data_IF_938866365211
#
_entry.id   IF_938866365211
#
_cell.length_a   1.000
_cell.length_b   1.000
_cell.length_c   1.000
_cell.angle_alpha   90.00
_cell.angle_beta   90.00
_cell.angle_gamma   90.00
#
_symmetry.space_group_name_H-M   'P 1'
#
loop_
_entity.id
_entity.type
_entity.pdbx_description
1 polymer ?
#
# COMPACT_ATOMS: atom_id res chain seq x y z
N UNK A 1 10.29 -0.19 18.70
CA UNK A 1 8.93 0.24 19.40
C UNK A 1 8.43 0.36 17.73
N UNK A 2 7.34 0.41 17.40
CA UNK A 2 6.49 0.72 15.78
C UNK A 2 5.54 1.63 15.32
N UNK A 3 5.81 3.01 14.37
CA UNK A 3 4.83 3.49 13.78
C UNK A 3 4.35 3.22 12.71
N UNK A 4 2.70 3.20 13.14
CA UNK A 4 2.19 2.40 11.85
C UNK A 4 0.54 3.27 11.62
N UNK A 5 0.41 2.60 10.78
CA UNK A 5 -1.34 3.28 10.56
C UNK A 5 -2.23 2.40 10.46
N UNK A 6 -2.72 2.52 11.57
CA UNK A 6 -4.02 1.41 11.98
C UNK A 6 -5.50 1.55 10.94
N UNK A 7 -6.35 0.66 10.60
CA UNK A 7 -7.30 0.46 10.20
C UNK A 7 -8.16 0.33 11.67
N UNK A 8 -9.87 0.75 10.86
CA UNK A 8 -10.78 0.73 12.20
C UNK A 8 -10.35 -0.50 12.99
N UNK A 9 -11.24 -1.07 14.32
CA UNK A 9 -11.07 -2.00 14.60
C UNK A 9 -12.62 -2.62 13.84
N UNK A 10 -12.07 -4.25 13.59
CA UNK A 10 -13.50 -4.89 13.12
C UNK A 10 -13.85 -5.92 14.00
N UNK A 11 -14.81 -5.23 14.95
CA UNK A 11 -15.67 -5.83 15.66
C UNK A 11 -15.71 -5.31 17.46
N UNK A 12 -16.01 -5.85 18.40
CA UNK A 12 -16.06 -5.53 19.19
C UNK A 12 -14.78 -5.85 20.72
N UNK A 13 -13.90 -6.97 20.11
CA UNK A 13 -13.39 -7.82 21.29
C UNK A 13 -11.83 -6.43 21.18
N UNK A 14 -12.22 -6.21 22.70
CA UNK A 14 -10.81 -5.37 22.84
C UNK A 14 -10.05 -6.24 23.74
N UNK A 15 -8.87 -5.95 23.29
CA UNK A 15 -7.88 -6.82 23.74
C UNK A 15 -7.10 -5.59 25.40
N UNK A 16 -6.62 -6.34 26.58
CA UNK A 16 -6.20 -5.62 27.43
C UNK A 16 -5.02 -4.67 27.33
N UNK A 17 -4.59 -3.42 27.47
CA UNK A 17 -3.57 -2.53 27.34
C UNK A 17 -2.34 -3.69 27.60
N UNK A 18 -1.54 -3.25 26.46
CA UNK A 18 -0.13 -3.78 26.30
C UNK A 18 0.41 -3.44 27.79
N UNK A 19 1.55 -4.21 28.49
CA UNK A 19 1.87 -3.67 29.53
C UNK A 19 3.21 -3.37 29.15
N UNK A 20 4.01 -3.19 27.76
CA UNK A 20 5.19 -3.12 26.86
C UNK A 20 5.10 -1.50 26.59
N UNK A 21 4.07 -1.60 25.90
CA UNK A 21 4.21 0.02 25.05
C UNK A 21 2.81 0.88 25.55
N UNK A 22 2.17 0.08 26.47
CA UNK A 22 0.67 0.77 26.97
C UNK A 22 -0.38 1.24 25.60
N UNK A 23 -0.19 0.15 24.53
CA UNK A 23 -1.13 0.44 23.09
C UNK A 23 -2.39 -0.22 23.87
N UNK A 24 -3.93 0.41 23.59
CA UNK A 24 -4.64 -0.32 23.61
C UNK A 24 -5.40 0.19 22.17
N UNK A 25 -6.24 -1.28 22.03
CA UNK A 25 -7.02 -0.58 20.20
C UNK A 25 -8.10 0.32 20.61
N UNK A 26 -8.36 1.23 19.92
CA UNK A 26 -9.21 1.71 20.12
C UNK A 26 -10.44 1.72 18.60
N UNK A 27 -11.62 1.88 18.10
CA UNK A 27 -11.94 1.69 17.29
C UNK A 27 -12.08 2.49 16.36
N UNK A 28 -11.40 3.64 16.17
CA UNK A 28 -11.44 5.05 15.44
C UNK A 28 -9.99 4.87 14.29
N UNK A 29 -9.08 4.05 14.44
CA UNK A 29 -8.01 3.95 13.46
C UNK A 29 -7.17 5.25 13.84
N UNK A 30 -6.14 4.77 12.89
CA UNK A 30 -5.15 6.28 12.54
C UNK A 30 -3.57 6.05 13.11
N UNK A 31 -3.07 7.04 13.27
CA UNK A 31 -1.50 6.75 13.11
C UNK A 31 -1.29 6.28 14.93
N UNK A 32 -0.59 5.37 14.98
CA UNK A 32 -0.19 4.88 16.67
C UNK A 32 1.25 3.29 16.63
N UNK A 33 1.34 4.15 18.04
CA UNK A 33 2.99 3.61 18.23
C UNK A 33 3.27 2.90 19.21
N UNK A 34 3.32 0.94 18.68
CA UNK A 34 3.11 -0.08 19.55
C UNK A 34 4.73 -0.28 19.67
N UNK A 35 4.68 -1.66 20.37
CA UNK A 35 6.01 -2.86 20.50
C UNK A 35 5.88 -3.53 18.97
N UNK A 36 6.76 -4.67 19.14
CA UNK A 36 6.91 -5.36 17.93
C UNK A 36 5.65 -6.43 18.07
N UNK A 37 5.46 -6.98 19.51
CA UNK A 37 4.81 -8.01 19.69
C UNK A 37 3.23 -7.61 19.16
N UNK A 38 2.67 -6.02 19.80
CA UNK A 38 1.00 -5.91 19.58
C UNK A 38 1.14 -5.56 18.05
N UNK A 39 1.91 -4.96 17.10
CA UNK A 39 2.28 -4.79 15.75
C UNK A 39 2.05 -5.79 14.94
N UNK A 40 2.56 -7.15 15.38
CA UNK A 40 2.67 -8.32 14.60
C UNK A 40 1.12 -9.30 14.87
N UNK A 41 0.74 -8.95 16.16
CA UNK A 41 -0.63 -9.77 17.04
C UNK A 41 -0.63 -10.86 16.28
N UNK A 42 0.36 -11.62 16.43
CA UNK A 42 0.83 -13.16 16.34
C UNK A 42 0.55 -13.31 14.69
N UNK A 43 0.77 -12.49 13.77
CA UNK A 43 1.53 -12.95 12.64
C UNK A 43 2.33 -12.45 11.91
N UNK A 44 3.35 -13.03 11.12
CA UNK A 44 4.68 -13.13 10.95
C UNK A 44 5.12 -11.99 9.75
N UNK A 45 6.29 -11.23 10.04
CA UNK A 45 6.84 -10.26 9.26
C UNK A 45 7.03 -10.24 8.01
N UNK A 46 7.01 -9.62 6.83
CA UNK A 46 7.62 -9.75 5.76
C UNK A 46 8.60 -8.32 5.54
N UNK A 47 9.80 -8.45 5.00
CA UNK A 47 10.42 -6.90 5.14
C UNK A 47 10.57 -6.72 3.62
N UNK A 48 9.64 -5.76 3.37
CA UNK A 48 9.83 -4.74 1.76
C UNK A 48 11.29 -4.39 1.11
N UNK A 49 11.57 -4.59 0.14
CA UNK A 49 12.96 -4.49 -0.73
C UNK A 49 12.91 -3.14 -1.11
N UNK A 50 13.30 -2.56 -0.95
CA UNK A 50 13.87 -0.81 -1.88
C UNK A 50 14.84 -0.82 -2.73
N UNK A 51 15.08 -0.19 -3.80
CA UNK A 51 15.78 0.12 -4.82
C UNK A 51 16.17 -0.93 -5.52
N UNK A 52 15.18 -1.97 -5.93
CA UNK A 52 15.45 -3.10 -6.48
C UNK A 52 15.49 -2.80 -7.79
N UNK A 53 16.39 -3.43 -8.72
CA UNK A 53 16.13 -3.35 -9.96
C UNK A 53 14.58 -3.75 -10.79
N UNK A 54 14.45 -3.10 -12.09
CA UNK A 54 13.24 -2.90 -12.62
C UNK A 54 12.69 -4.20 -12.85
N UNK A 55 13.76 -5.41 -13.78
CA UNK A 55 13.72 -6.89 -13.80
C UNK A 55 13.31 -7.85 -12.56
N UNK A 56 14.10 -7.19 -11.21
CA UNK A 56 13.58 -8.52 -9.79
C UNK A 56 12.00 -7.27 -9.49
N UNK A 57 11.36 -5.98 -9.75
CA UNK A 57 10.29 -5.47 -9.28
C UNK A 57 9.70 -6.08 -10.54
N UNK A 58 9.57 -6.27 -11.35
CA UNK A 58 8.44 -6.62 -12.54
C UNK A 58 8.63 -8.46 -12.43
N UNK A 59 9.82 -9.49 -12.00
CA UNK A 59 9.72 -10.20 -11.45
C UNK A 59 8.72 -11.22 -10.12
N UNK A 60 8.87 -10.29 -9.11
CA UNK A 60 8.41 -10.45 -7.83
C UNK A 60 7.05 -9.67 -7.69
N UNK A 61 6.44 -11.00 -6.93
CA UNK A 61 4.97 -10.50 -6.30
C UNK A 61 4.50 -8.88 -6.19
N UNK A 62 3.60 -8.28 -6.14
CA UNK A 62 3.54 -7.35 -6.28
C UNK A 62 3.29 -7.40 -4.96
N UNK A 63 3.47 -5.83 -4.26
CA UNK A 63 3.59 -5.67 -2.86
C UNK A 63 4.90 -6.34 -2.02
N UNK A 64 5.59 -6.48 -2.11
CA UNK A 64 7.11 -7.68 -1.80
C UNK A 64 8.15 -6.31 -1.95
N UNK A 65 8.50 -5.83 -3.40
CA UNK A 65 9.23 -4.89 -3.58
C UNK A 65 8.86 -3.85 -4.76
N UNK A 66 9.93 -2.92 -4.24
CA UNK A 66 10.02 -1.11 -4.85
C UNK A 66 11.71 -0.83 -5.49
N UNK A 67 11.56 -0.53 -6.92
CA UNK A 67 12.22 0.20 -7.54
C UNK A 67 12.89 1.78 -6.80
N UNK A 68 11.69 2.32 -6.21
CA UNK A 68 12.56 3.28 -5.25
C UNK A 68 13.17 3.11 -4.07
N UNK A 69 14.38 4.10 -4.05
CA UNK A 69 14.83 4.19 -2.74
C UNK A 69 14.65 4.41 -1.60
N UNK A 70 14.61 3.51 -0.39
CA UNK A 70 14.39 4.21 0.59
C UNK A 70 15.20 5.67 1.22
N UNK A 71 14.91 5.97 2.18
CA UNK A 71 15.37 7.01 2.83
C UNK A 71 16.06 7.08 3.76
N UNK A 72 17.11 7.56 4.29
CA UNK A 72 17.85 6.90 5.55
C UNK A 72 16.71 6.82 6.83
N UNK A 73 17.49 5.61 7.80
CA UNK A 73 16.40 5.28 8.83
C UNK A 73 16.22 6.52 10.04
N UNK A 74 17.19 7.51 9.94
CA UNK A 74 16.83 8.65 10.60
C UNK A 74 15.30 9.45 10.19
N UNK A 75 15.76 9.78 8.84
CA UNK A 75 14.62 10.76 8.41
C UNK A 75 13.15 10.17 8.52
N UNK A 76 13.51 8.15 7.92
CA UNK A 76 11.94 7.70 8.27
C UNK A 76 11.47 7.55 9.74
N UNK A 77 11.82 7.75 10.41
CA UNK A 77 11.82 7.75 11.70
C UNK A 77 11.27 9.37 12.09
N UNK A 78 11.84 10.23 11.72
CA UNK A 78 11.39 11.40 11.56
C UNK A 78 10.26 12.14 11.32
N UNK A 79 9.70 11.36 9.48
CA UNK A 79 8.66 11.62 9.03
C UNK A 79 7.58 11.28 9.79
N UNK A 80 7.69 9.62 9.96
CA UNK A 80 6.86 8.70 10.70
C UNK A 80 6.90 9.50 12.10
N UNK A 81 7.39 9.70 12.70
CA UNK A 81 6.78 10.79 14.06
C UNK A 81 6.19 11.94 14.02
N UNK A 82 6.29 12.74 13.11
CA UNK A 82 5.68 14.09 12.42
C UNK A 82 4.18 13.50 12.22
N UNK A 83 4.41 12.50 11.63
CA UNK A 83 2.66 11.80 11.39
C UNK A 83 1.80 11.58 12.75
N UNK A 84 2.38 10.69 13.77
CA UNK A 84 1.73 10.81 14.97
C UNK A 84 0.93 11.85 15.90
N UNK A 85 1.54 13.23 15.30
CA UNK A 85 1.29 14.37 15.45
C UNK A 85 0.11 14.99 14.79
N UNK A 86 0.68 14.70 13.08
CA UNK A 86 -0.19 15.16 12.48
C UNK A 86 -1.56 14.63 11.96
N UNK A 87 -1.70 13.20 12.01
CA UNK A 87 -2.32 12.48 11.51
C UNK A 87 -1.99 12.26 10.12
N UNK A 88 -2.11 10.82 9.25
CA UNK A 88 -1.73 10.69 7.62
C UNK A 88 -3.52 11.01 6.52
N UNK A 89 -4.34 11.70 7.12
CA UNK A 89 -5.48 11.46 6.81
C UNK A 89 -6.72 10.50 6.96
N UNK A 90 -7.64 10.46 6.65
CA UNK A 90 -8.36 9.39 6.58
C UNK A 90 -8.18 8.00 6.06
N UNK A 91 -8.19 7.14 6.52
CA UNK A 91 -8.29 6.03 6.05
C UNK A 91 -9.13 5.04 5.43
N UNK A 92 -8.75 4.78 3.92
CA UNK A 92 -9.28 4.04 3.12
C UNK A 92 -8.38 2.87 3.01
N UNK A 93 -8.99 1.68 2.87
CA UNK A 93 -8.44 0.44 2.29
C UNK A 93 -7.60 0.28 1.01
N UNK A 94 -8.01 1.07 -0.25
CA UNK A 94 -7.70 1.39 -1.66
C UNK A 94 -6.92 2.99 -1.13
N UNK A 95 -6.58 3.86 -0.54
CA UNK A 95 -5.94 4.86 -0.35
C UNK A 95 -5.42 5.22 1.39
N UNK A 96 -4.64 5.89 1.36
CA UNK A 96 -4.48 6.10 2.60
C UNK A 96 -4.26 4.68 3.63
N UNK A 97 -3.97 4.24 2.90
CA UNK A 97 -3.59 2.64 3.87
C UNK A 97 -2.73 2.85 4.50
N UNK A 98 -2.14 1.26 5.03
CA UNK A 98 -0.44 1.14 5.82
C UNK A 98 0.47 0.76 4.67
N UNK A 99 0.31 0.41 3.69
CA UNK A 99 1.19 0.29 2.46
C UNK A 99 1.64 1.86 2.36
N UNK A 100 0.37 2.72 2.07
CA UNK A 100 0.53 4.29 1.64
C UNK A 100 1.71 4.83 2.93
N UNK A 101 1.19 4.56 3.80
CA UNK A 101 1.39 5.66 5.04
C UNK A 101 3.35 4.97 5.01
N UNK A 102 3.69 3.75 5.18
CA UNK A 102 4.69 3.35 5.52
C UNK A 102 5.81 3.44 4.07
N UNK A 103 4.85 3.48 2.58
CA UNK A 103 6.13 4.08 1.16
C UNK A 103 6.23 5.50 1.24
N UNK A 104 5.21 6.26 2.09
CA UNK A 104 5.47 7.64 1.79
C UNK A 104 6.52 8.17 3.40
N UNK A 105 6.30 7.12 4.69
CA UNK A 105 7.64 7.42 5.16
C UNK A 105 8.82 6.88 4.32
N UNK A 106 8.95 5.52 4.00
CA UNK A 106 10.78 5.59 3.41
C UNK A 106 10.94 6.48 1.78
N UNK A 107 9.68 7.06 1.15
CA UNK A 107 9.70 7.18 -0.03
C UNK A 107 9.83 8.80 -0.34
N UNK A 108 8.43 9.14 0.81
CA UNK A 108 8.64 10.54 0.26
C UNK A 108 7.35 10.58 -0.87
N UNK A 109 6.73 9.86 -1.22
CA UNK A 109 5.78 9.55 -2.34
C UNK A 109 4.52 8.23 -1.90
N UNK A 110 3.37 9.03 -1.54
CA UNK A 110 2.27 8.01 -1.03
C UNK A 110 1.77 7.16 -2.51
N UNK A 111 1.68 7.50 -3.24
CA UNK A 111 1.69 6.85 -4.99
C UNK A 111 2.06 5.35 -4.79
N UNK A 112 1.14 4.84 -4.86
CA UNK A 112 0.94 3.07 -4.54
C UNK A 112 1.68 2.50 -6.27
N UNK A 113 2.61 2.27 -5.89
CA UNK A 113 3.26 1.98 -7.28
C UNK A 113 2.40 0.58 -8.15
N UNK A 114 1.27 0.02 -7.65
CA UNK A 114 -0.13 -0.64 -8.21
C UNK A 114 -0.19 0.37 -9.58
N UNK A 115 -0.42 1.58 -9.53
CA UNK A 115 -1.13 2.40 -10.47
C UNK A 115 0.10 2.72 -12.03
N UNK A 116 1.51 2.01 -11.58
CA UNK A 116 2.52 2.67 -12.49
C UNK A 116 2.73 1.82 -13.55
N UNK A 117 2.64 0.38 -13.01
CA UNK A 117 2.78 -0.80 -13.92
C UNK A 117 1.70 -0.68 -14.63
N UNK A 118 0.15 -0.32 -14.31
CA UNK A 118 -0.44 -0.50 -15.45
C UNK A 118 -1.05 0.79 -16.50
N UNK A 119 0.13 1.63 -16.33
CA UNK A 119 -0.47 2.77 -17.38
C UNK A 119 0.77 1.88 -18.86
N UNK A 120 1.94 1.54 -18.25
CA UNK A 120 2.70 0.71 -19.42
C UNK A 120 1.84 -0.86 -20.22
N UNK A 121 0.79 -1.46 -19.43
CA UNK A 121 0.12 -2.08 -19.88
C UNK A 121 -1.23 -1.83 -20.67
N UNK A 122 -1.33 -0.69 -20.47
CA UNK A 122 -3.15 -0.11 -20.47
C UNK A 122 -2.09 0.33 -22.32
N UNK A 123 -1.11 1.68 -22.11
CA UNK A 123 -0.30 1.72 -23.27
C UNK A 123 0.18 0.89 -24.62
N UNK A 124 0.58 -0.37 -23.69
CA UNK A 124 0.40 -1.33 -24.71
C UNK A 124 -0.17 -2.41 -25.19
N UNK A 125 -1.36 -2.47 -24.45
CA UNK A 125 -3.14 -2.63 -25.09
C UNK A 125 -3.59 -1.91 -26.07
N UNK A 126 -3.59 -0.46 -25.64
CA UNK A 126 -4.44 0.62 -26.08
C UNK A 126 -3.72 1.12 -27.50
N UNK A 127 -2.62 1.12 -27.81
CA UNK A 127 -1.44 1.60 -28.69
C UNK A 127 -2.37 0.62 -30.12
N UNK A 128 -1.56 -1.03 -30.27
CA UNK A 128 -2.17 -1.36 -30.90
C UNK A 128 -3.66 -1.31 -31.62
N UNK A 129 -4.41 -1.57 -30.79
CA UNK A 129 -6.26 -1.89 -31.13
C UNK A 129 -6.71 0.09 -31.78
N UNK A 130 -5.59 0.71 -31.47
CA UNK A 130 -6.53 2.11 -32.15
C UNK A 130 -5.98 1.94 -33.45
N UNK A 131 -5.22 1.49 -33.90
CA UNK A 131 -4.66 1.36 -35.32
C UNK A 131 -5.27 0.64 -36.44
N UNK A 132 -6.24 -0.45 -35.60
CA UNK A 132 -7.56 -0.87 -36.68
C UNK A 132 -8.83 -0.26 -36.68
N UNK A 133 -8.92 1.43 -36.55
CA UNK A 133 -9.45 2.20 -37.67
C UNK A 133 -10.71 2.13 -37.95
N UNK A 134 -11.91 1.98 -37.01
CA UNK A 134 -13.23 2.04 -37.75
C UNK A 134 -13.91 1.55 -36.35
N UNK A 135 -15.65 1.83 -36.34
CA UNK A 135 -16.67 1.47 -35.53
C UNK A 135 -16.04 0.36 -34.48
N UNK A 136 -15.35 -0.96 -34.92
CA UNK A 136 -15.18 -1.65 -34.34
C UNK A 136 -14.13 -1.76 -33.57
N UNK A 137 -13.32 -0.93 -33.99
CA UNK A 137 -11.87 -0.89 -32.89
C UNK A 137 -12.02 -0.02 -31.62
N UNK A 138 -13.11 1.19 -31.67
CA UNK A 138 -13.51 1.96 -30.84
C UNK A 138 -14.26 0.71 -29.72
N UNK A 139 -15.21 0.05 -30.15
CA UNK A 139 -16.08 -1.06 -29.28
C UNK A 139 -14.89 -1.94 -28.68
N UNK A 140 -13.96 -2.39 -29.22
CA UNK A 140 -12.77 -2.99 -28.92
C UNK A 140 -12.20 -2.36 -27.87
N UNK A 141 -11.58 -0.96 -28.04
CA UNK A 141 -10.76 -0.09 -27.37
C UNK A 141 -11.69 -0.03 -25.67
N UNK A 142 -12.99 0.03 -25.84
CA UNK A 142 -13.86 0.47 -24.93
C UNK A 142 -14.10 -0.56 -23.91
N UNK A 143 -14.34 -2.00 -24.45
CA UNK A 143 -14.68 -3.29 -23.81
C UNK A 143 -13.26 -3.39 -23.37
N UNK A 144 -12.12 -3.42 -23.97
CA UNK A 144 -10.52 -3.23 -23.46
C UNK A 144 -10.59 -2.61 -21.87
N UNK A 145 -10.78 -1.02 -21.81
CA UNK A 145 -10.99 -0.14 -21.04
C UNK A 145 -12.22 -0.54 -19.62
N UNK A 146 -13.13 -1.25 -20.14
CA UNK A 146 -14.08 -1.71 -18.90
C UNK A 146 -13.70 -2.96 -18.48
N UNK A 147 -12.89 -3.92 -18.92
CA UNK A 147 -12.61 -4.88 -18.53
C UNK A 147 -11.26 -4.84 -18.00
N UNK A 148 -10.26 -4.32 -17.99
CA UNK A 148 -9.06 -3.62 -17.46
C UNK A 148 -9.83 -2.95 -15.42
N UNK A 149 -10.56 -2.09 -15.97
CA UNK A 149 -11.58 -1.43 -15.00
C UNK A 149 -12.05 -2.45 -14.09
N UNK A 150 -12.76 -4.05 -14.44
CA UNK A 150 -13.31 -4.45 -13.65
C UNK A 150 -12.11 -5.33 -13.51
N UNK A 151 -11.31 -5.55 -13.89
CA UNK A 151 -9.60 -6.16 -13.31
C UNK A 151 -9.04 -5.83 -12.25
N UNK A 152 -9.06 -4.55 -12.44
CA UNK A 152 -8.73 -3.51 -11.20
C UNK A 152 -9.51 -3.66 -9.99
N UNK A 153 -10.78 -3.72 -10.20
CA UNK A 153 -11.69 -3.39 -8.99
C UNK A 153 -11.43 -4.99 -8.43
N UNK A 154 -10.87 -6.44 -9.10
CA UNK A 154 -11.05 -7.13 -8.37
C UNK A 154 -9.43 -7.53 -8.04
N UNK A 155 -8.21 -7.12 -8.54
CA UNK A 155 -7.12 -7.35 -7.94
C UNK A 155 -6.52 -6.57 -6.75
N UNK A 156 -7.96 -5.61 -6.54
CA UNK A 156 -8.00 -4.65 -5.15
C UNK A 156 -9.07 -5.63 -4.32
N UNK A 157 -9.49 -6.40 -4.84
CA UNK A 157 -10.45 -7.23 -3.88
C UNK A 157 -10.02 -8.14 -3.19
N UNK A 158 -8.60 -8.85 -3.73
CA UNK A 158 -7.79 -9.59 -2.83
C UNK A 158 -7.38 -9.15 -1.53
N UNK A 159 -7.76 -9.79 -0.40
CA UNK A 159 -7.11 -9.71 0.65
C UNK A 159 -5.75 -9.84 0.80
N UNK A 160 -5.25 -8.78 0.03
CA UNK A 160 -3.47 -8.87 0.45
C UNK A 160 -3.22 -7.77 1.81
N UNK A 161 -3.29 -8.70 2.81
CA UNK A 161 -2.79 -8.27 3.90
C UNK A 161 -1.14 -8.10 4.17
N UNK A 162 -0.61 -7.35 3.21
CA UNK A 162 0.85 -7.20 3.48
C UNK A 162 1.42 -5.80 4.43
N UNK A 163 1.15 -6.11 6.12
CA UNK A 163 1.81 -4.50 6.58
C UNK A 163 3.10 -4.25 6.20
N UNK A 164 3.12 -3.64 5.77
CA UNK A 164 4.37 -2.06 5.50
C UNK A 164 4.76 -1.71 6.91
N UNK A 165 6.00 -1.95 7.48
CA UNK A 165 6.50 -1.39 8.75
C UNK A 165 7.03 -0.08 8.54
N UNK A 166 6.65 0.98 9.17
CA UNK A 166 7.18 2.60 8.84
C UNK A 166 8.01 2.85 9.68
N UNK A 167 8.67 1.44 9.96
CA UNK A 167 9.68 1.27 11.86
C UNK A 167 8.90 1.55 12.85
#
# INVERSE_FOLDING_TARGET
MVIHLQGPAKGTWSKPQCQKCGYKRDGNGGIVKTCLDCFLDGHSLYIYEYGVSVSVFQSRQRGTCSVSHSKPPHEVIQIATQFVVNGFGNYDAFANNCEDFARYCKTGSAGSLQVMGHVENFAKVALPISLLGGPIGILVGAGATAAIGLSYGLAKLLPYYHVDIAI
#
